data_IF_591155912382
#
_entry.id   IF_591155912382
#
_cell.length_a   1.000
_cell.length_b   1.000
_cell.length_c   1.000
_cell.angle_alpha   90.00
_cell.angle_beta   90.00
_cell.angle_gamma   90.00
#
_symmetry.space_group_name_H-M   'P 1'
#
loop_
_entity.id
_entity.type
_entity.pdbx_description
1 polymer ?
#
# COMPACT_ATOMS: atom_id res chain seq x y z
N UNK A 1 0.15 -11.82 15.77
CA UNK A 1 0.44 -12.94 15.31
C UNK A 1 1.79 -13.48 15.10
N UNK A 2 2.15 -14.52 15.77
CA UNK A 2 3.29 -15.04 15.54
C UNK A 2 3.75 -14.82 14.20
N UNK A 3 5.33 -14.93 13.83
CA UNK A 3 6.46 -14.33 12.80
C UNK A 3 5.84 -16.10 11.51
N UNK A 4 5.93 -17.04 12.66
CA UNK A 4 5.27 -18.15 11.59
C UNK A 4 4.15 -18.20 10.61
N UNK A 5 3.36 -17.49 11.19
CA UNK A 5 2.01 -16.89 10.44
C UNK A 5 1.98 -16.03 9.50
N UNK A 6 2.57 -14.55 10.19
CA UNK A 6 3.28 -13.58 9.17
C UNK A 6 3.48 -13.75 7.95
N UNK A 7 5.05 -14.94 8.18
CA UNK A 7 5.48 -15.33 6.71
C UNK A 7 4.28 -15.99 5.75
N UNK A 8 3.43 -16.82 6.64
CA UNK A 8 2.90 -17.77 5.42
C UNK A 8 1.35 -16.79 4.95
N UNK A 9 1.44 -15.85 5.73
CA UNK A 9 0.37 -15.00 5.14
C UNK A 9 0.91 -14.13 3.84
N UNK A 10 2.34 -13.20 4.07
CA UNK A 10 2.60 -12.80 2.96
C UNK A 10 3.28 -13.50 1.75
N UNK A 11 3.33 -14.68 1.93
CA UNK A 11 3.76 -15.63 1.22
C UNK A 11 2.07 -16.46 0.32
N UNK A 12 1.69 -16.68 0.66
CA UNK A 12 0.73 -17.46 0.07
C UNK A 12 -0.46 -16.56 -0.32
N UNK A 13 -0.99 -16.93 -0.98
CA UNK A 13 -2.34 -16.63 -1.79
C UNK A 13 -2.70 -16.89 -3.18
N UNK A 14 -4.39 -17.23 -3.41
CA UNK A 14 -4.77 -17.60 -4.62
C UNK A 14 -4.42 -16.89 -5.87
N UNK A 15 -3.98 -17.68 -7.12
CA UNK A 15 -3.12 -16.46 -8.14
C UNK A 15 -4.47 -15.64 -8.00
N UNK A 16 -3.90 -13.84 -8.69
CA UNK A 16 -5.04 -13.74 -9.17
C UNK A 16 -5.88 -13.27 -10.29
N UNK A 17 -7.49 -13.06 -10.22
CA UNK A 17 -7.93 -13.25 -12.37
C UNK A 17 -7.37 -12.12 -12.74
N UNK A 18 -7.48 -11.92 -13.77
CA UNK A 18 -7.00 -11.38 -15.06
C UNK A 18 -7.63 -9.88 -14.86
N UNK A 19 -8.78 -9.49 -13.78
CA UNK A 19 -9.15 -7.98 -13.53
C UNK A 19 -8.53 -7.75 -12.10
N UNK A 20 -8.76 -8.65 -11.13
CA UNK A 20 -7.41 -8.37 -10.06
C UNK A 20 -6.58 -7.78 -10.13
N UNK A 21 -5.32 -8.72 -11.47
CA UNK A 21 -4.20 -8.32 -11.59
C UNK A 21 -4.61 -6.53 -12.27
N UNK A 22 -5.20 -6.49 -13.31
CA UNK A 22 -5.32 -4.90 -13.90
C UNK A 22 -5.55 -3.63 -12.75
N UNK A 23 -6.80 -4.01 -11.88
CA UNK A 23 -7.10 -3.36 -10.44
C UNK A 23 -6.11 -3.30 -9.44
N UNK A 24 -4.69 -4.33 -9.31
CA UNK A 24 -3.45 -4.21 -8.71
C UNK A 24 -2.57 -3.50 -9.07
N UNK A 25 -2.56 -3.42 -10.20
CA UNK A 25 -1.38 -3.11 -11.35
C UNK A 25 -1.86 -0.85 -11.25
N UNK A 26 -3.31 -0.80 -11.18
CA UNK A 26 -3.81 0.61 -11.53
C UNK A 26 -3.02 1.81 -10.58
N UNK A 27 -2.54 1.04 -8.30
CA UNK A 27 -1.93 1.94 -8.06
C UNK A 27 -0.31 2.72 -8.31
N UNK A 28 0.26 1.35 -8.53
CA UNK A 28 1.87 1.49 -9.33
C UNK A 28 1.77 2.06 -10.30
N UNK A 29 0.68 2.07 -11.22
CA UNK A 29 1.02 2.58 -12.70
C UNK A 29 0.64 4.08 -12.34
N UNK A 30 -0.17 4.17 -11.63
CA UNK A 30 -0.70 6.02 -11.17
C UNK A 30 0.22 6.73 -10.20
N UNK A 31 1.68 6.17 -9.39
CA UNK A 31 2.83 6.03 -8.78
C UNK A 31 3.71 6.67 -9.68
N UNK A 32 3.80 5.62 -10.66
CA UNK A 32 4.51 5.74 -11.59
C UNK A 32 5.11 6.62 -12.51
N UNK A 33 3.38 7.34 -13.00
CA UNK A 33 3.36 8.05 -14.26
C UNK A 33 3.09 9.93 -13.90
N UNK A 34 2.62 9.46 -12.02
CA UNK A 34 2.86 11.00 -11.58
C UNK A 34 3.84 11.45 -10.93
N UNK A 35 4.41 10.62 -9.79
CA UNK A 35 5.66 10.37 -9.04
C UNK A 35 7.55 10.33 -9.64
N UNK A 36 7.10 8.75 -9.89
CA UNK A 36 8.17 8.78 -10.86
C UNK A 36 8.87 8.97 -11.83
N UNK A 37 8.70 9.29 -13.11
CA UNK A 37 8.67 9.64 -14.11
C UNK A 37 8.64 11.17 -14.30
N UNK A 38 8.22 12.01 -13.57
CA UNK A 38 8.76 13.48 -13.64
C UNK A 38 9.60 13.62 -13.24
N UNK A 39 10.40 12.87 -11.91
CA UNK A 39 11.11 13.13 -10.87
C UNK A 39 12.69 12.51 -11.50
N UNK A 40 12.34 11.41 -12.32
CA UNK A 40 13.65 10.22 -12.58
C UNK A 40 14.89 11.01 -12.90
N UNK A 41 15.15 11.83 -13.13
CA UNK A 41 16.38 12.67 -13.34
C UNK A 41 16.90 13.08 -12.16
N UNK A 42 16.24 13.03 -10.80
CA UNK A 42 16.76 13.99 -9.78
C UNK A 42 16.53 12.55 -8.88
N UNK A 43 16.55 11.22 -9.16
CA UNK A 43 16.82 10.42 -8.69
C UNK A 43 18.27 9.10 -8.47
N UNK A 44 18.90 9.78 -7.83
CA UNK A 44 20.06 8.58 -7.40
C UNK A 44 20.02 7.23 -7.24
N UNK A 45 20.98 6.37 -7.18
CA UNK A 45 21.20 5.38 -6.80
C UNK A 45 20.48 5.03 -5.84
N UNK A 46 21.35 6.12 -4.29
CA UNK A 46 21.15 6.00 -2.97
C UNK A 46 19.83 6.39 -2.97
N UNK A 47 18.79 7.01 -3.36
CA UNK A 47 17.48 7.88 -3.31
C UNK A 47 16.58 6.56 -4.08
N UNK A 48 17.38 5.86 -5.04
CA UNK A 48 16.03 4.87 -5.46
C UNK A 48 16.48 3.46 -4.30
N UNK A 49 17.36 3.33 -3.91
CA UNK A 49 17.48 2.28 -2.46
C UNK A 49 16.51 2.79 -1.40
N UNK A 50 16.98 4.01 -0.59
CA UNK A 50 16.16 4.08 0.23
C UNK A 50 14.49 4.19 -0.10
N UNK A 51 14.22 4.79 -1.02
CA UNK A 51 12.59 4.42 -1.33
C UNK A 51 11.74 2.97 -2.03
N UNK A 52 13.15 1.66 -2.58
CA UNK A 52 12.49 0.31 -2.15
C UNK A 52 13.01 -0.13 -0.94
N UNK A 53 13.36 0.61 0.03
CA UNK A 53 13.66 -0.10 0.97
C UNK A 53 12.38 0.37 2.12
N UNK A 54 11.82 1.88 1.77
CA UNK A 54 11.01 2.32 2.95
C UNK A 54 9.40 1.78 2.28
N UNK A 55 9.81 1.72 0.39
CA UNK A 55 8.33 0.13 0.10
C UNK A 55 8.30 -0.72 0.71
N UNK A 56 9.03 -1.28 0.75
CA UNK A 56 9.50 -3.03 1.45
C UNK A 56 8.21 -2.67 2.61
N UNK A 57 9.07 -2.04 3.54
CA UNK A 57 9.31 -2.06 5.06
C UNK A 57 7.80 -1.81 5.53
N UNK A 58 7.20 -0.48 4.46
CA UNK A 58 6.28 -0.07 4.95
C UNK A 58 5.07 -0.76 4.52
N UNK A 59 4.97 -0.66 3.30
CA UNK A 59 3.79 -1.83 2.43
C UNK A 59 3.61 -3.28 3.97
N UNK A 60 4.55 -4.13 4.00
CA UNK A 60 4.75 -4.87 4.94
C UNK A 60 4.00 -4.85 6.38
N UNK A 61 4.53 -3.62 6.89
CA UNK A 61 3.86 -3.14 7.63
C UNK A 61 2.73 -2.89 8.19
N UNK A 62 1.96 -2.14 6.76
CA UNK A 62 1.00 -1.82 6.69
C UNK A 62 -0.34 -3.25 6.14
N UNK A 63 0.47 -3.87 5.41
CA UNK A 63 -0.23 -4.92 4.47
C UNK A 63 -0.71 -6.34 6.08
N UNK A 64 0.33 -6.43 7.26
CA UNK A 64 0.41 -7.37 8.21
C UNK A 64 -0.88 -6.35 9.43
N UNK A 65 -0.89 -5.55 9.55
CA UNK A 65 -1.17 -4.64 10.45
C UNK A 65 -2.80 -4.86 10.22
N UNK A 66 -3.47 -4.22 9.21
CA UNK A 66 -4.30 -3.45 8.61
C UNK A 66 -5.39 -4.71 7.34
N UNK A 67 -4.82 -5.75 7.13
CA UNK A 67 -5.04 -6.98 6.34
C UNK A 67 -5.20 -8.03 7.24
N UNK A 68 -3.78 -8.18 7.44
CA UNK A 68 -3.18 -9.66 8.32
C UNK A 68 -3.89 -9.72 9.33
N UNK A 69 -4.16 -9.33 10.34
CA UNK A 69 -4.54 -9.17 11.82
C UNK A 69 -5.87 -9.46 11.63
N UNK A 70 -6.58 -8.21 10.74
CA UNK A 70 -8.17 -8.55 10.90
C UNK A 70 -8.43 -9.77 10.08
N UNK A 71 -7.67 -10.01 9.04
CA UNK A 71 -8.40 -11.26 8.54
C UNK A 71 -8.05 -12.54 8.77
N UNK A 72 -7.25 -12.70 9.84
CA UNK A 72 -7.22 -13.56 10.80
C UNK A 72 -7.96 -13.53 11.96
N UNK A 73 -8.82 -12.38 12.86
CA UNK A 73 -9.41 -12.22 13.94
C UNK A 73 -10.69 -12.54 13.55
N UNK A 74 -10.87 -12.23 12.07
CA UNK A 74 -12.35 -11.45 12.11
C UNK A 74 -12.41 -12.38 10.28
N UNK A 75 -12.04 -13.93 10.22
CA UNK A 75 -12.17 -13.87 8.51
C UNK A 75 -13.80 -13.65 7.71
N UNK A 76 -14.77 -13.87 8.55
CA UNK A 76 -16.19 -13.98 8.13
C UNK A 76 -16.91 -12.67 8.61
N UNK A 77 -16.86 -11.92 9.36
CA UNK A 77 -17.23 -10.56 9.69
C UNK A 77 -17.30 -9.42 9.14
N UNK A 78 -17.52 -8.71 8.24
CA UNK A 78 -17.69 -7.72 7.35
C UNK A 78 -17.82 -6.82 8.13
N UNK A 79 -18.16 -6.10 9.14
CA UNK A 79 -17.32 -4.57 9.61
C UNK A 79 -16.07 -4.60 9.96
N UNK A 80 -15.69 -5.85 11.02
CA UNK A 80 -14.39 -6.21 11.57
C UNK A 80 -13.43 -6.39 10.68
N UNK A 81 -13.77 -7.95 9.77
CA UNK A 81 -12.35 -8.13 9.21
C UNK A 81 -12.12 -7.00 7.93
N UNK A 82 -13.44 -6.31 7.66
CA UNK A 82 -12.94 -6.17 6.44
C UNK A 82 -12.84 -4.06 6.38
N UNK A 83 -14.48 -3.54 6.98
CA UNK A 83 -14.64 -2.26 6.62
C UNK A 83 -14.14 -1.50 7.75
N UNK A 84 -14.04 -2.13 8.60
CA UNK A 84 -12.99 -1.08 9.55
C UNK A 84 -11.32 -0.83 9.65
N UNK A 85 -10.67 -2.25 9.35
CA UNK A 85 -9.06 -1.98 8.85
C UNK A 85 -9.22 -0.88 7.51
N UNK A 86 -10.23 -1.16 6.90
CA UNK A 86 -10.30 -0.37 5.16
C UNK A 86 -10.01 1.26 5.80
N UNK A 87 -11.23 1.65 6.78
CA UNK A 87 -10.97 2.70 7.31
C UNK A 87 -10.35 3.54 8.35
N UNK A 88 -9.80 2.52 8.73
CA UNK A 88 -8.35 2.71 9.73
C UNK A 88 -6.82 2.83 9.00
N UNK A 89 -7.06 2.16 7.81
CA UNK A 89 -5.63 2.04 6.92
C UNK A 89 -5.98 3.62 6.40
N UNK A 90 -7.17 4.07 5.87
CA UNK A 90 -7.92 5.68 4.65
C UNK A 90 -7.40 6.49 5.99
N UNK A 91 -7.96 6.34 7.22
CA UNK A 91 -7.29 7.55 7.76
C UNK A 91 -6.67 7.48 8.52
N UNK A 92 -5.43 6.59 8.86
CA UNK A 92 -3.71 6.23 9.09
C UNK A 92 -3.09 7.42 8.02
N UNK A 93 -3.77 7.18 6.84
CA UNK A 93 -2.85 8.02 6.01
C UNK A 93 -3.38 9.71 6.16
N UNK A 94 -3.71 10.03 7.15
CA UNK A 94 -3.53 11.65 7.74
C UNK A 94 -2.53 11.90 8.28
N UNK A 95 -2.06 10.80 9.06
CA UNK A 95 -0.74 11.02 10.06
C UNK A 95 0.70 11.57 8.97
N UNK A 96 0.51 10.91 7.95
CA UNK A 96 2.11 11.82 6.93
C UNK A 96 1.36 13.02 6.19
N UNK A 97 -0.08 13.06 6.31
CA UNK A 97 -0.31 14.45 5.27
C UNK A 97 -0.22 15.46 6.29
N UNK A 98 -0.19 15.08 7.78
CA UNK A 98 0.15 16.14 8.58
C UNK A 98 1.76 16.74 8.61
N UNK A 99 2.61 16.36 7.96
CA UNK A 99 4.25 16.21 8.12
C UNK A 99 4.37 16.85 6.44
N UNK A 100 3.89 16.23 5.53
CA UNK A 100 4.16 15.89 3.87
C UNK A 100 2.83 16.22 3.16
N UNK A 101 2.38 17.38 3.08
CA UNK A 101 0.56 17.03 2.41
C UNK A 101 0.78 16.95 1.05
N UNK A 102 0.05 15.97 0.50
CA UNK A 102 -0.13 16.01 -1.26
C UNK A 102 -0.73 17.19 -1.38
N UNK A 103 -0.04 17.28 -2.86
CA UNK A 103 -0.38 18.45 -3.81
C UNK A 103 -1.84 17.94 -4.23
N UNK A 104 -2.20 17.44 -4.06
CA UNK A 104 -3.88 17.11 -4.28
C UNK A 104 -4.80 17.16 -3.18
N UNK A 105 -3.96 17.74 -2.44
CA UNK A 105 -4.85 17.66 -0.84
C UNK A 105 -5.35 16.54 0.05
N UNK A 106 -4.87 16.70 1.39
CA UNK A 106 -4.68 16.06 2.37
C UNK A 106 -5.76 15.11 2.23
N UNK A 107 -7.28 15.46 1.90
CA UNK A 107 -8.63 14.58 1.57
C UNK A 107 -8.26 13.65 0.42
N UNK A 108 -8.41 14.09 -0.42
CA UNK A 108 -8.06 13.20 -1.78
C UNK A 108 -6.96 12.16 -1.81
N UNK A 109 -6.25 12.61 -0.90
CA UNK A 109 -4.77 11.72 -0.76
C UNK A 109 -5.55 10.57 0.07
N UNK A 110 -6.38 10.77 1.37
CA UNK A 110 -7.15 9.42 2.32
C UNK A 110 -8.02 8.96 1.29
N UNK A 111 -9.03 9.76 0.61
CA UNK A 111 -9.74 9.03 -0.41
C UNK A 111 -9.10 7.84 -1.46
N UNK A 112 -8.16 8.42 -1.90
CA UNK A 112 -7.40 7.54 -2.98
C UNK A 112 -6.68 6.44 -2.54
N UNK A 113 -6.17 6.58 -0.90
CA UNK A 113 -5.28 5.34 -0.14
C UNK A 113 -6.66 4.47 0.17
N UNK A 114 -8.00 4.83 0.53
CA UNK A 114 -9.31 4.07 0.44
C UNK A 114 -9.58 3.31 -0.32
N UNK A 115 -9.54 4.07 -2.05
CA UNK A 115 -9.57 3.49 -2.93
C UNK A 115 -9.02 2.14 -3.25
N UNK A 116 -7.34 2.42 -3.08
CA UNK A 116 -6.43 1.14 -3.00
C UNK A 116 -6.13 0.22 -2.00
N UNK A 117 -6.80 0.61 -1.27
CA UNK A 117 -6.99 -0.24 0.61
C UNK A 117 -8.08 -1.20 0.20
N UNK A 118 -9.06 -0.33 -0.42
CA UNK A 118 -10.67 -1.50 -0.80
C UNK A 118 -9.98 -2.36 -1.63
N UNK A 119 -9.14 -2.39 -2.88
CA UNK A 119 -8.46 -3.32 -3.79
C UNK A 119 -8.22 -4.14 -3.29
N UNK A 120 -7.15 -3.99 -1.87
CA UNK A 120 -5.73 -4.50 -1.23
C UNK A 120 -6.92 -5.35 -0.87
N UNK A 121 -7.82 -5.11 0.31
CA UNK A 121 -8.85 -5.66 1.43
C UNK A 121 -9.40 -6.83 0.22
N UNK A 122 -9.95 -6.78 -0.90
CA UNK A 122 -10.51 -7.28 -1.58
C UNK A 122 -9.53 -8.50 -2.05
N UNK A 123 -8.52 -8.40 -2.42
CA UNK A 123 -7.62 -8.98 -3.02
C UNK A 123 -7.10 -10.18 -1.74
N UNK A 124 -6.83 -9.52 -0.95
CA UNK A 124 -6.49 -10.55 0.20
C UNK A 124 -7.80 -11.34 0.72
N UNK A 125 -9.01 -10.25 0.78
CA UNK A 125 -9.70 -11.91 1.48
C UNK A 125 -10.06 -12.71 0.19
N UNK A 126 -10.18 -12.56 -0.91
CA UNK A 126 -10.84 -13.56 -1.99
C UNK A 126 -9.54 -15.05 -2.71
N UNK A 127 -7.90 -14.01 -2.27
CA UNK A 127 -7.00 -14.93 -2.18
C UNK A 127 -6.63 -15.73 -1.12
N UNK A 128 -6.95 -15.17 0.02
CA UNK A 128 -6.33 -16.01 1.39
C UNK A 128 -5.39 -15.68 2.04
N UNK A 129 -4.82 -14.79 1.39
CA UNK A 129 -3.58 -14.14 1.64
C UNK A 129 -3.37 -13.07 1.63
N UNK A 130 -1.50 -12.42 1.43
CA UNK A 130 -1.43 -10.60 1.29
C UNK A 130 -0.69 -10.59 0.01
N UNK A 131 -0.04 -12.34 -0.60
CA UNK A 131 0.85 -11.98 -1.62
C UNK A 131 0.61 -10.72 -2.52
N UNK A 132 -0.78 -10.94 -3.39
CA UNK A 132 -0.85 -9.98 -4.48
C UNK A 132 -1.02 -9.02 -4.14
N UNK A 133 -1.50 -8.19 -2.87
CA UNK A 133 -1.95 -6.78 -2.16
C UNK A 133 -0.57 -6.54 -2.00
N UNK A 134 0.49 -7.43 -1.18
CA UNK A 134 1.83 -6.35 -0.76
C UNK A 134 2.33 -6.19 -2.01
N UNK A 135 2.67 -7.27 -3.34
CA UNK A 135 3.11 -6.73 -4.65
C UNK A 135 3.07 -5.35 -5.05
N UNK A 136 1.67 -5.64 -4.75
CA UNK A 136 0.98 -4.35 -5.70
C UNK A 136 1.55 -2.88 -5.10
N UNK A 137 0.99 -3.39 -3.32
CA UNK A 137 1.46 -1.87 -2.04
C UNK A 137 3.08 -1.91 -2.31
N UNK A 138 4.10 -2.94 -2.15
CA UNK A 138 5.62 -2.72 -2.59
C UNK A 138 5.46 -1.90 -3.96
N UNK A 139 5.18 -1.64 -4.71
CA UNK A 139 5.50 -1.31 -6.07
C UNK A 139 4.75 0.16 -6.13
N UNK A 140 4.12 0.28 -6.07
CA UNK A 140 2.74 1.80 -5.31
C UNK A 140 4.03 2.57 -4.17
N UNK A 141 4.41 1.70 -3.21
CA UNK A 141 5.35 2.99 -2.38
C UNK A 141 6.67 3.12 -3.03
N UNK A 142 7.15 2.20 -3.40
CA UNK A 142 8.41 2.21 -3.99
C UNK A 142 8.80 3.25 -5.07
N UNK A 143 7.90 3.92 -5.77
CA UNK A 143 7.49 4.51 -6.90
C UNK A 143 6.79 6.09 -6.45
N UNK A 144 5.72 5.59 -5.80
CA UNK A 144 4.81 6.85 -4.65
C UNK A 144 5.75 7.77 -4.41
N UNK A 145 6.95 7.61 -3.41
CA UNK A 145 8.44 8.47 -3.14
C UNK A 145 7.48 9.70 -1.84
N UNK A 146 7.67 8.29 -0.57
CA UNK A 146 7.52 9.20 0.20
C UNK A 146 8.98 9.74 0.78
N UNK A 147 9.98 8.81 0.34
CA UNK A 147 11.27 9.02 0.84
C UNK A 147 11.86 10.36 -0.47
N UNK A 148 11.84 10.48 -1.50
CA UNK A 148 12.16 11.19 -2.37
C UNK A 148 11.50 12.59 -2.77
N UNK A 149 10.89 12.81 -1.70
CA UNK A 149 9.74 14.17 -1.20
C UNK A 149 10.67 14.54 -0.16
N UNK A 150 11.15 14.40 0.56
CA UNK A 150 12.28 15.18 2.02
C UNK A 150 13.53 15.32 0.87
N UNK A 151 13.86 14.27 0.01
CA UNK A 151 15.07 15.38 -0.96
C UNK A 151 14.54 16.32 -1.60
N UNK A 152 13.50 16.05 -2.52
CA UNK A 152 13.23 16.95 -3.51
C UNK A 152 12.93 18.10 -3.07
N UNK A 153 12.50 18.27 -1.95
CA UNK A 153 11.78 19.46 -1.70
C UNK A 153 10.17 19.21 -1.70
N UNK A 154 9.93 20.62 -0.94
CA UNK A 154 8.38 20.75 -0.60
C UNK A 154 7.54 21.75 -1.74
N UNK A 155 8.41 21.12 -3.42
CA UNK A 155 7.61 22.49 -4.37
C UNK A 155 6.39 21.91 -5.15
#
# INVERSE_FOLDING_TARGET
LGPRRAARLLTQGRPPSGVEILLLILPAAGAVSSELLPNRNKIDVMLAAVMATTGVINATGEELLWRGVFLQEFPHDLLWGRLWPLVGLSLWHLVPQMILPSRLGRWRFVLGAGLVGSVSAFSAWRSGGLRNCLVSHIATDSCGVTAARFRLGRT
#
